data_IF_760686828453
#
_entry.id   IF_760686828453
#
_cell.length_a   1.000
_cell.length_b   1.000
_cell.length_c   1.000
_cell.angle_alpha   90.00
_cell.angle_beta   90.00
_cell.angle_gamma   90.00
#
_symmetry.space_group_name_H-M   'P 1'
#
loop_
_entity.id
_entity.type
_entity.pdbx_description
1 polymer ?
#
# COMPACT_ATOMS: atom_id res chain seq x y z
N UNK A 1 40.79 -2.19 -22.12
CA UNK A 1 40.59 -3.04 -21.03
C UNK A 1 40.44 -2.56 -19.63
N UNK A 2 39.87 -2.33 -18.89
CA UNK A 2 39.03 -3.07 -18.67
C UNK A 2 37.93 -2.12 -17.70
N UNK A 3 36.78 -2.33 -18.10
CA UNK A 3 35.61 -1.34 -17.30
C UNK A 3 35.39 -1.78 -15.90
N UNK A 4 35.30 -1.12 -15.03
CA UNK A 4 34.17 -1.18 -13.74
C UNK A 4 33.04 -1.19 -14.19
N UNK A 5 32.66 -2.41 -14.51
CA UNK A 5 31.08 -2.30 -13.91
C UNK A 5 30.39 -2.05 -12.58
N UNK A 6 30.15 -0.70 -12.49
CA UNK A 6 29.70 -0.16 -11.44
C UNK A 6 28.85 -1.94 -10.84
N UNK A 7 28.56 -2.20 -9.50
CA UNK A 7 27.58 -2.92 -9.02
C UNK A 7 26.57 -2.12 -8.93
N UNK A 8 25.30 -2.27 -9.76
CA UNK A 8 24.01 -1.63 -9.75
C UNK A 8 24.00 -2.37 -8.66
N UNK A 9 23.00 -1.13 -7.52
CA UNK A 9 22.37 -1.60 -5.95
C UNK A 9 21.22 -2.31 -6.32
N UNK A 10 21.84 -3.23 -5.61
CA UNK A 10 20.66 -4.60 -5.10
C UNK A 10 19.70 -4.39 -4.52
N UNK A 11 18.66 -3.75 -5.41
CA UNK A 11 17.26 -3.36 -4.91
C UNK A 11 16.96 -4.33 -3.68
N UNK A 12 16.44 -3.60 -2.46
CA UNK A 12 16.30 -4.16 -1.54
C UNK A 12 14.42 -4.44 -1.53
N UNK A 13 14.25 -5.86 -1.37
CA UNK A 13 12.67 -6.52 -1.39
C UNK A 13 12.22 -6.40 -0.15
N UNK A 14 10.85 -5.90 -0.60
CA UNK A 14 9.36 -4.85 -0.02
C UNK A 14 8.83 -6.21 0.52
N UNK A 15 8.12 -6.04 1.51
CA UNK A 15 7.04 -7.26 1.52
C UNK A 15 5.57 -6.58 2.08
N UNK A 16 4.83 -6.37 1.74
CA UNK A 16 3.38 -5.19 2.03
C UNK A 16 3.38 -5.21 3.64
N UNK A 17 3.05 -6.98 3.71
CA UNK A 17 2.30 -7.45 4.88
C UNK A 17 3.30 -7.51 6.45
N UNK A 18 4.84 -6.91 5.90
CA UNK A 18 5.90 -7.13 6.43
C UNK A 18 6.70 -5.69 7.37
N UNK A 19 6.71 -5.05 6.22
CA UNK A 19 7.92 -4.07 6.47
C UNK A 19 6.93 -2.86 6.35
N UNK A 20 5.25 -2.60 6.70
CA UNK A 20 4.81 -1.58 6.30
C UNK A 20 3.67 -2.05 7.62
N UNK A 21 3.36 -0.60 8.60
CA UNK A 21 2.46 -0.58 9.48
C UNK A 21 0.99 -1.21 8.75
N UNK A 22 0.18 -0.45 7.97
CA UNK A 22 -0.65 -0.38 7.37
C UNK A 22 -1.15 -2.45 6.73
N UNK A 23 0.26 -2.23 6.25
CA UNK A 23 0.31 -3.55 5.33
C UNK A 23 0.06 -4.85 6.29
N UNK A 24 0.55 -4.86 7.33
CA UNK A 24 0.01 -5.86 8.63
C UNK A 24 -1.12 -6.04 9.45
N UNK A 25 -1.81 -4.53 9.52
CA UNK A 25 -3.37 -4.27 9.50
C UNK A 25 -4.23 -4.80 8.85
N UNK A 26 -3.74 -4.50 7.28
CA UNK A 26 -4.83 -5.33 6.78
C UNK A 26 -4.32 -6.98 6.68
N UNK A 27 -3.34 -7.33 6.75
CA UNK A 27 -3.19 -8.53 6.65
C UNK A 27 -4.01 -9.58 7.99
N UNK A 28 -3.61 -8.79 9.14
CA UNK A 28 -4.73 -9.44 10.45
C UNK A 28 -5.59 -9.02 10.09
N UNK A 29 -6.51 -8.12 9.48
CA UNK A 29 -7.89 -8.16 8.84
C UNK A 29 -8.36 -8.94 8.43
N UNK A 30 -7.94 -9.57 7.20
CA UNK A 30 -8.35 -10.39 6.35
C UNK A 30 -8.22 -11.89 6.77
N UNK A 31 -6.88 -12.15 7.66
CA UNK A 31 -7.11 -13.17 8.57
C UNK A 31 -8.31 -13.31 9.27
N UNK A 32 -8.83 -12.08 10.19
CA UNK A 32 -9.99 -12.48 10.80
C UNK A 32 -11.46 -12.31 10.19
N UNK A 33 -11.56 -12.40 8.97
CA UNK A 33 -12.22 -12.81 7.85
C UNK A 33 -12.24 -14.49 7.03
N UNK A 34 -11.09 -14.86 7.44
CA UNK A 34 -10.94 -15.98 6.83
C UNK A 34 -10.14 -16.20 5.91
N UNK A 35 -9.38 -15.14 5.29
CA UNK A 35 -8.83 -15.43 4.51
C UNK A 35 -7.28 -15.85 4.53
N UNK A 36 -6.98 -16.88 3.70
CA UNK A 36 -5.85 -17.71 4.45
C UNK A 36 -4.79 -16.62 3.95
N UNK A 37 -3.06 -17.01 5.04
CA UNK A 37 -1.45 -16.17 4.79
C UNK A 37 -1.39 -16.61 3.33
N UNK A 38 -1.59 -17.70 2.60
CA UNK A 38 -1.29 -17.72 1.53
C UNK A 38 -1.97 -16.92 0.55
N UNK A 39 -3.21 -17.02 0.42
CA UNK A 39 -4.19 -16.57 -0.57
C UNK A 39 -4.23 -14.56 -0.62
N UNK A 40 -4.18 -14.19 0.72
CA UNK A 40 -3.56 -12.70 1.18
C UNK A 40 -2.20 -12.40 0.37
N UNK A 41 -1.30 -13.60 0.15
CA UNK A 41 0.27 -13.01 -0.30
C UNK A 41 -0.20 -12.78 -2.12
N UNK A 42 -1.05 -14.30 -2.22
CA UNK A 42 -0.95 -14.18 -3.54
C UNK A 42 -1.67 -13.28 -4.25
N UNK A 43 -2.46 -12.79 -3.50
CA UNK A 43 -3.52 -11.71 -4.05
C UNK A 43 -2.69 -10.52 -4.26
N UNK A 44 -1.74 -10.24 -3.22
CA UNK A 44 -1.05 -8.72 -3.58
C UNK A 44 0.37 -9.10 -4.44
N UNK A 45 1.09 -10.14 -4.63
CA UNK A 45 1.82 -10.80 -5.44
C UNK A 45 1.69 -11.01 -6.66
N UNK A 46 0.54 -11.22 -7.22
CA UNK A 46 0.10 -11.10 -8.28
C UNK A 46 -0.02 -9.58 -9.15
N UNK A 47 0.25 -8.42 -8.52
CA UNK A 47 0.06 -7.43 -9.56
C UNK A 47 2.19 -7.32 -9.90
N UNK A 48 2.55 -8.20 -9.39
CA UNK A 48 4.02 -8.26 -10.06
C UNK A 48 4.09 -9.55 -11.16
N UNK A 49 4.90 -8.79 -12.02
CA UNK A 49 5.36 -9.69 -13.66
C UNK A 49 5.50 -10.84 -13.08
N UNK A 50 5.48 -11.82 -14.00
CA UNK A 50 5.37 -13.39 -13.47
C UNK A 50 7.06 -13.66 -13.77
N UNK A 51 8.20 -12.07 -13.60
CA UNK A 51 9.70 -12.78 -14.09
C UNK A 51 10.25 -12.42 -12.18
N UNK A 52 9.30 -11.40 -11.51
CA UNK A 52 9.51 -10.92 -10.24
C UNK A 52 8.75 -11.60 -9.17
N UNK A 53 9.83 -11.50 -7.84
CA UNK A 53 9.14 -12.76 -6.69
C UNK A 53 8.75 -11.62 -5.54
N UNK A 54 9.26 -10.64 -5.92
CA UNK A 54 8.66 -9.24 -4.72
C UNK A 54 8.94 -8.00 -4.79
N UNK A 55 8.34 -7.11 -4.42
CA UNK A 55 8.41 -5.65 -4.60
C UNK A 55 9.65 -5.10 -3.87
N UNK A 56 10.15 -3.99 -4.61
CA UNK A 56 11.20 -3.57 -3.82
C UNK A 56 11.11 -1.79 -3.08
N UNK A 57 11.54 -1.76 -2.05
CA UNK A 57 11.65 -0.14 -2.12
C UNK A 57 11.89 0.50 -3.05
N UNK A 58 11.19 1.89 -3.14
CA UNK A 58 11.23 3.20 -3.88
C UNK A 58 12.63 3.91 -3.10
N UNK A 59 13.54 4.15 -3.85
CA UNK A 59 15.19 4.81 -2.83
C UNK A 59 14.93 5.99 -2.75
N UNK A 60 15.00 5.66 -0.86
CA UNK A 60 14.30 7.05 -0.24
C UNK A 60 14.06 8.89 -0.69
N UNK A 61 15.28 8.90 -1.23
CA UNK A 61 15.28 10.69 -1.70
C UNK A 61 14.31 10.44 -2.75
N UNK A 62 13.96 9.41 -3.54
CA UNK A 62 12.99 9.36 -4.51
C UNK A 62 11.48 9.42 -4.13
N UNK A 63 11.20 8.68 -2.89
CA UNK A 63 10.36 8.46 -2.17
C UNK A 63 10.21 10.02 -1.71
N UNK A 64 10.98 10.24 -0.44
CA UNK A 64 10.32 11.80 -0.19
C UNK A 64 9.88 12.52 -1.19
N UNK A 65 10.75 12.87 -2.26
CA UNK A 65 9.92 13.29 -3.31
C UNK A 65 8.70 13.31 -3.90
N UNK A 66 7.83 12.10 -4.29
CA UNK A 66 7.17 11.80 -4.49
C UNK A 66 6.00 11.85 -2.86
N UNK A 67 6.21 12.08 -2.03
CA UNK A 67 5.47 11.95 -1.18
C UNK A 67 5.05 13.31 -0.97
N UNK A 68 5.95 14.32 -1.46
CA UNK A 68 5.49 15.85 -1.14
C UNK A 68 4.48 16.12 -2.76
N UNK A 69 4.94 15.11 -3.73
CA UNK A 69 3.71 16.05 -4.95
C UNK A 69 2.64 14.94 -4.87
N UNK A 70 2.52 13.46 -4.23
CA UNK A 70 1.47 13.05 -4.68
C UNK A 70 0.11 13.56 -3.69
N UNK A 71 0.06 14.04 -2.47
CA UNK A 71 -0.60 14.30 -1.85
C UNK A 71 -1.48 15.94 -2.29
N UNK A 72 -0.77 16.98 -3.30
CA UNK A 72 -1.52 18.07 -3.58
C UNK A 72 -1.95 17.39 -5.03
N UNK A 73 -1.36 16.46 -5.34
CA UNK A 73 -2.11 15.66 -6.57
C UNK A 73 -3.81 15.49 -6.26
N UNK A 74 -3.53 14.88 -5.28
CA UNK A 74 -4.58 13.76 -4.66
C UNK A 74 -5.72 14.90 -4.13
N UNK A 75 -5.29 15.60 -3.45
CA UNK A 75 -6.16 16.55 -2.78
C UNK A 75 -6.87 17.47 -3.90
N UNK A 76 -6.46 17.93 -5.01
CA UNK A 76 -6.50 17.86 -6.39
C UNK A 76 -8.00 17.29 -6.70
N UNK A 77 -7.63 16.45 -7.12
CA UNK A 77 -8.58 15.67 -7.68
C UNK A 77 -9.59 14.94 -6.35
N UNK A 78 -9.57 15.04 -5.10
CA UNK A 78 -10.61 14.75 -4.13
C UNK A 78 -11.43 16.36 -4.40
N UNK A 79 -11.15 17.46 -4.44
CA UNK A 79 -12.03 18.68 -4.43
C UNK A 79 -12.85 18.54 -5.91
N UNK A 80 -12.57 17.75 -6.59
CA UNK A 80 -13.09 17.99 -7.92
C UNK A 80 -13.90 16.56 -8.22
N UNK A 81 -14.45 16.07 -6.91
CA UNK A 81 -14.29 14.41 -6.90
C UNK A 81 -14.30 13.39 -8.13
N UNK A 82 -13.25 13.30 -8.70
CA UNK A 82 -12.41 12.91 -9.60
C UNK A 82 -11.64 11.83 -8.95
N UNK A 83 -12.43 10.69 -8.36
CA UNK A 83 -12.09 9.32 -7.30
C UNK A 83 -11.01 8.26 -8.75
N UNK A 84 -11.98 7.99 -9.50
CA UNK A 84 -11.35 7.11 -10.27
C UNK A 84 -10.22 7.42 -10.87
N UNK A 85 -9.37 8.78 -11.46
CA UNK A 85 -8.26 9.20 -11.22
C UNK A 85 -7.12 8.73 -10.62
N UNK A 86 -7.78 9.25 -9.06
CA UNK A 86 -6.97 8.79 -7.89
C UNK A 86 -6.76 7.02 -8.08
N UNK A 87 -7.89 6.20 -7.81
CA UNK A 87 -7.45 4.74 -8.33
C UNK A 87 -6.38 4.20 -9.19
N UNK A 88 -6.68 5.47 -11.06
CA UNK A 88 -5.50 5.53 -11.84
C UNK A 88 -4.28 5.72 -11.49
N UNK A 89 -4.17 6.58 -10.58
CA UNK A 89 -2.84 6.62 -9.97
C UNK A 89 -2.21 6.10 -9.60
N UNK A 90 -3.18 4.90 -8.31
CA UNK A 90 -2.17 3.88 -7.61
C UNK A 90 -1.99 2.59 -8.43
N UNK A 91 -3.34 2.54 -9.49
CA UNK A 91 -3.05 1.43 -10.40
C UNK A 91 -1.89 1.48 -11.32
N UNK A 92 -1.48 2.91 -11.48
CA UNK A 92 0.04 3.38 -12.26
C UNK A 92 1.30 3.29 -11.22
N UNK A 93 0.88 3.42 -10.19
CA UNK A 93 2.35 3.73 -9.18
C UNK A 93 2.56 2.55 -8.70
N UNK A 94 1.76 1.39 -8.50
CA UNK A 94 1.90 -0.34 -8.39
C UNK A 94 2.17 -1.22 -9.64
N UNK A 95 1.35 -1.22 -10.51
CA UNK A 95 1.19 -2.00 -11.71
C UNK A 95 2.39 -1.40 -12.56
N UNK A 96 2.94 -0.31 -12.95
CA UNK A 96 3.60 0.00 -13.52
C UNK A 96 5.04 0.51 -13.27
N UNK A 97 4.94 1.30 -11.98
CA UNK A 97 6.35 1.33 -11.76
C UNK A 97 6.80 1.02 -10.72
N UNK A 98 6.07 -0.37 -10.08
CA UNK A 98 6.40 -1.27 -9.05
C UNK A 98 6.29 -0.81 -7.78
N UNK A 99 5.91 0.46 -7.38
CA UNK A 99 5.93 1.06 -5.81
C UNK A 99 5.23 1.11 -5.02
N UNK A 100 5.06 -0.38 -4.51
CA UNK A 100 4.21 -0.85 -3.75
C UNK A 100 4.49 -0.12 -2.01
N UNK A 101 5.60 0.40 -1.80
CA UNK A 101 5.90 0.93 -0.80
C UNK A 101 5.22 2.52 -0.91
N UNK A 102 5.72 2.93 -1.36
CA UNK A 102 4.80 4.45 -1.88
C UNK A 102 3.21 4.56 -1.70
N UNK A 103 2.62 3.37 -2.70
CA UNK A 103 1.32 3.42 -2.60
C UNK A 103 0.19 3.13 -1.28
N UNK A 104 1.23 2.12 -0.27
CA UNK A 104 0.79 1.82 0.73
C UNK A 104 1.23 3.35 1.78
N UNK A 105 1.91 4.17 1.76
CA UNK A 105 1.79 5.22 2.45
C UNK A 105 1.05 6.23 2.26
N UNK A 106 0.91 6.63 0.75
CA UNK A 106 -0.05 7.02 0.49
C UNK A 106 -2.06 6.62 0.66
N UNK A 107 -2.03 5.38 0.63
CA UNK A 107 -3.19 4.96 0.68
C UNK A 107 -2.86 5.19 2.77
N UNK A 108 -2.10 4.50 3.52
CA UNK A 108 -2.24 4.98 5.04
C UNK A 108 -2.69 6.58 5.30
N UNK A 109 -2.23 7.58 4.61
CA UNK A 109 -2.74 9.11 4.71
C UNK A 109 -3.89 9.06 4.31
N UNK A 110 -4.42 8.34 3.47
CA UNK A 110 -5.58 8.87 2.81
C UNK A 110 -6.70 8.25 3.81
N UNK A 111 -6.03 6.64 4.54
CA UNK A 111 -7.20 5.93 5.71
C UNK A 111 -7.71 6.84 6.56
N UNK A 112 -6.41 7.44 7.31
CA UNK A 112 -6.19 8.20 8.33
C UNK A 112 -6.34 10.11 8.11
N UNK A 113 -6.21 10.12 7.07
CA UNK A 113 -6.91 11.66 6.59
C UNK A 113 -8.00 11.83 6.37
N UNK A 114 -9.20 10.97 5.58
CA UNK A 114 -10.13 11.25 5.03
C UNK A 114 -11.18 9.95 5.05
N UNK A 115 -11.55 9.72 6.32
CA UNK A 115 -12.06 8.56 6.38
C UNK A 115 -13.39 8.90 6.07
N UNK A 116 -14.19 9.97 5.50
CA UNK A 116 -15.20 10.16 5.10
C UNK A 116 -15.07 9.65 3.46
N UNK A 117 -14.39 9.42 2.76
CA UNK A 117 -13.97 8.52 1.59
C UNK A 117 -14.42 7.24 1.34
N UNK A 118 -14.88 6.88 2.16
CA UNK A 118 -15.11 5.31 2.23
C UNK A 118 -15.45 4.33 1.42
N UNK A 119 -16.00 4.46 -0.13
CA UNK A 119 -16.33 4.38 -1.02
C UNK A 119 -15.17 4.02 -2.13
N UNK A 120 -14.05 5.42 -2.07
CA UNK A 120 -12.65 5.75 -2.65
C UNK A 120 -11.63 5.06 -1.64
N UNK A 121 -11.78 4.83 -0.51
CA UNK A 121 -10.98 3.47 0.56
C UNK A 121 -11.23 2.46 0.19
N UNK A 122 -12.12 2.27 0.22
CA UNK A 122 -12.60 0.42 -0.32
C UNK A 122 -12.24 0.22 -1.66
N UNK A 123 -12.50 0.52 -2.70
CA UNK A 123 -11.86 0.67 -4.07
C UNK A 123 -9.97 0.55 -4.30
N UNK A 124 -9.98 1.53 -3.00
CA UNK A 124 -8.47 1.42 -3.21
C UNK A 124 -7.68 0.26 -2.11
N UNK A 125 -8.59 -0.44 -0.96
CA UNK A 125 -8.29 -1.67 -0.55
C UNK A 125 -7.99 -2.67 -1.22
N UNK A 126 -9.52 -2.76 -1.72
CA UNK A 126 -9.46 -3.89 -3.11
C UNK A 126 -8.33 -3.97 -4.44
N UNK A 127 -8.08 -2.68 -4.70
CA UNK A 127 -6.77 -2.76 -5.43
C UNK A 127 -5.47 -3.09 -4.93
N UNK A 128 -5.15 -2.72 -3.62
CA UNK A 128 -4.07 -2.85 -3.30
C UNK A 128 -4.01 -4.48 -2.91
N UNK A 129 -4.97 -5.29 -2.62
CA UNK A 129 -5.52 -6.89 -3.10
C UNK A 129 -5.35 -7.61 -4.46
N UNK A 130 -4.99 -6.24 -5.66
CA UNK A 130 -5.63 -6.75 -7.16
C UNK A 130 -6.47 -7.02 -7.20
N UNK A 131 -7.76 -7.00 -6.67
CA UNK A 131 -9.17 -6.81 -6.60
C UNK A 131 -9.63 -8.42 -6.42
N UNK A 132 -8.60 -9.45 -6.20
CA UNK A 132 -8.33 -10.72 -6.18
C UNK A 132 -9.26 -11.01 -4.73
N UNK A 133 -9.51 -10.95 -3.69
CA UNK A 133 -10.30 -11.16 -2.44
C UNK A 133 -11.11 -9.75 -2.21
N UNK A 134 -12.61 -10.41 -2.22
CA UNK A 134 -13.89 -9.37 -2.02
C UNK A 134 -13.83 -9.13 -0.51
N UNK A 135 -13.98 -7.89 0.16
CA UNK A 135 -13.59 -7.07 1.15
C UNK A 135 -15.22 -7.37 1.73
N UNK A 136 -15.57 -7.62 2.98
CA UNK A 136 -16.47 -7.66 3.49
C UNK A 136 -16.94 -6.10 4.07
N UNK A 137 -18.66 -6.26 4.14
CA UNK A 137 -19.48 -4.75 4.31
C UNK A 137 -18.38 -3.73 5.02
N UNK A 138 -18.14 -4.44 6.50
CA UNK A 138 -17.74 -3.75 7.27
C UNK A 138 -15.95 -3.93 7.70
N UNK A 139 -15.05 -4.14 6.36
CA UNK A 139 -14.04 -4.21 6.62
C UNK A 139 -13.14 -3.04 6.71
N UNK A 140 -13.34 -1.54 6.40
CA UNK A 140 -13.05 -0.46 6.82
C UNK A 140 -12.80 0.02 8.28
N UNK A 141 -14.22 -1.11 9.31
CA UNK A 141 -14.24 -0.10 10.15
C UNK A 141 -13.67 -1.18 11.04
N UNK A 142 -13.58 -2.47 10.94
CA UNK A 142 -12.66 -3.41 11.65
C UNK A 142 -10.89 -2.89 11.45
N UNK A 143 -10.73 -2.63 10.02
CA UNK A 143 -9.25 -2.18 9.79
C UNK A 143 -9.15 -1.11 10.57
N UNK A 144 -10.08 -0.13 10.77
CA UNK A 144 -9.91 1.33 11.86
C UNK A 144 -9.20 0.50 13.06
N UNK A 145 -9.88 -0.10 13.62
CA UNK A 145 -10.06 -0.59 14.73
C UNK A 145 -8.71 -1.16 15.28
N UNK A 146 -8.21 -2.35 14.22
CA UNK A 146 -7.03 -2.49 14.49
C UNK A 146 -5.88 -2.05 14.17
N UNK A 147 -5.72 -1.06 13.30
CA UNK A 147 -5.13 -0.04 13.11
C UNK A 147 -4.58 0.81 14.74
N UNK A 148 -5.51 1.57 15.16
CA UNK A 148 -6.00 2.24 16.63
C UNK A 148 -4.67 1.36 17.17
N UNK A 149 -4.97 -0.02 17.63
CA UNK A 149 -4.85 -0.97 18.05
C UNK A 149 -3.08 -0.99 17.80
N UNK A 150 -3.18 -1.44 17.05
CA UNK A 150 -1.39 -1.49 16.92
C UNK A 150 -0.65 -0.53 16.90
N UNK A 151 -1.14 0.90 16.79
CA UNK A 151 -0.23 2.21 16.66
C UNK A 151 -0.14 2.16 18.35
N UNK A 152 -1.42 1.95 19.18
CA UNK A 152 -1.04 2.27 20.77
C UNK A 152 -0.27 1.05 20.77
N UNK A 153 -0.01 -0.01 20.92
CA UNK A 153 0.67 -0.66 20.79
C UNK A 153 2.08 -0.46 21.07
N UNK A 154 2.77 0.12 19.46
CA UNK A 154 3.85 0.38 19.60
C UNK A 154 4.54 1.69 20.19
N UNK A 155 3.09 2.65 20.53
CA UNK A 155 3.47 3.99 21.26
C UNK A 155 4.30 3.67 22.84
N UNK A 156 3.56 2.68 23.25
CA UNK A 156 3.71 2.01 24.23
C UNK A 156 4.90 1.46 24.47
N UNK A 157 5.35 0.31 23.36
CA UNK A 157 6.62 0.00 23.48
C UNK A 157 8.11 0.83 23.23
N UNK A 158 7.55 2.27 23.36
CA UNK A 158 8.68 3.19 23.39
C UNK A 158 9.09 3.80 24.81
N UNK A 159 7.84 3.73 25.62
CA UNK A 159 8.25 4.14 26.93
C UNK A 159 8.85 2.92 27.88
#
# INVERSE_FOLDING_TARGET
>A
MSGESGKSGEDFPFYPFRDFLLGEVIFKTLQEDGVSPQDAEDAVLSHLPSDKKCFVFTPNAKKQTLLNLYPEKIRGLLKTDQEEKIRQEFCNMIQTEGKMDLALELLEWLFTGFEERRKLLNELFSLFLNDKIPLRDNFLDRLKINYEEEVLKDLKNLE
#
